data_IF_690074352800
#
_entry.id   IF_690074352800
#
_cell.length_a   1.000
_cell.length_b   1.000
_cell.length_c   1.000
_cell.angle_alpha   90.00
_cell.angle_beta   90.00
_cell.angle_gamma   90.00
#
_symmetry.space_group_name_H-M   'P 1'
#
loop_
_entity.id
_entity.type
_entity.pdbx_description
1 polymer ?
#
# COMPACT_ATOMS: atom_id res chain seq x y z
N UNK A 1 -23.96 -56.59 9.09
CA UNK A 1 -23.64 -54.86 8.82
C UNK A 1 -24.32 -54.22 9.80
N UNK A 2 -24.00 -53.61 10.73
CA UNK A 2 -25.43 -52.66 11.63
C UNK A 2 -24.95 -51.68 11.39
N UNK A 3 -25.98 -50.86 10.46
CA UNK A 3 -26.25 -49.58 10.59
C UNK A 3 -26.09 -48.79 12.09
N UNK A 4 -24.91 -48.67 12.53
CA UNK A 4 -25.22 -47.18 13.69
C UNK A 4 -26.07 -46.38 12.90
N UNK A 5 -27.57 -45.95 13.29
CA UNK A 5 -27.92 -44.94 13.38
C UNK A 5 -27.45 -43.55 13.83
N UNK A 6 -27.02 -42.79 12.39
CA UNK A 6 -26.14 -41.46 12.83
C UNK A 6 -27.18 -40.37 13.78
N UNK A 7 -27.19 -40.40 15.10
CA UNK A 7 -27.90 -39.74 15.92
C UNK A 7 -26.97 -38.16 16.01
N UNK A 8 -27.22 -37.49 14.73
CA UNK A 8 -26.59 -36.34 15.26
C UNK A 8 -27.69 -35.43 15.57
N UNK A 9 -27.24 -34.79 17.12
CA UNK A 9 -28.46 -33.85 17.72
C UNK A 9 -27.79 -32.41 17.88
N UNK A 10 -28.11 -31.35 18.69
CA UNK A 10 -28.09 -29.82 18.61
C UNK A 10 -26.67 -29.98 19.47
N UNK A 11 -26.14 -31.24 20.52
CA UNK A 11 -25.11 -31.22 21.58
C UNK A 11 -24.08 -32.54 21.22
N UNK A 12 -24.74 -33.11 20.03
CA UNK A 12 -23.90 -34.74 20.22
C UNK A 12 -23.70 -34.91 18.20
N UNK A 13 -22.29 -35.15 18.19
CA UNK A 13 -22.36 -35.72 16.96
C UNK A 13 -21.89 -37.17 16.55
N UNK A 14 -21.77 -37.71 15.90
CA UNK A 14 -21.12 -38.93 15.32
C UNK A 14 -20.50 -38.98 14.49
N UNK A 15 -19.17 -39.43 14.87
CA UNK A 15 -17.91 -39.73 14.13
C UNK A 15 -17.93 -40.46 12.96
N UNK A 16 -18.55 -40.72 11.87
CA UNK A 16 -18.67 -41.14 10.50
C UNK A 16 -16.99 -42.20 10.97
N UNK A 17 -16.66 -41.88 11.46
CA UNK A 17 -15.12 -42.88 11.07
C UNK A 17 -15.08 -44.46 11.67
N UNK A 18 -15.38 -43.69 13.30
CA UNK A 18 -15.91 -44.90 14.30
C UNK A 18 -16.98 -45.21 15.29
N UNK A 19 -17.72 -43.74 14.60
CA UNK A 19 -19.26 -44.29 15.34
C UNK A 19 -19.08 -44.15 16.29
N UNK A 20 -18.47 -43.33 16.70
CA UNK A 20 -18.45 -42.85 18.24
C UNK A 20 -19.31 -41.27 18.10
N UNK A 21 -20.18 -41.17 19.45
CA UNK A 21 -21.21 -40.04 19.93
C UNK A 21 -20.64 -38.87 20.58
N UNK A 22 -19.62 -37.97 20.26
CA UNK A 22 -18.76 -36.97 20.83
C UNK A 22 -19.57 -35.76 21.40
N UNK A 23 -19.86 -35.80 22.55
CA UNK A 23 -20.23 -34.24 23.18
C UNK A 23 -19.49 -33.34 22.64
N UNK A 24 -20.68 -32.35 21.87
CA UNK A 24 -20.48 -30.80 21.72
C UNK A 24 -19.50 -30.09 23.20
N UNK A 25 -18.28 -29.48 22.46
CA UNK A 25 -18.10 -28.34 23.59
C UNK A 25 -18.59 -26.70 23.95
N UNK A 26 -19.48 -26.69 22.25
CA UNK A 26 -20.21 -25.82 22.01
C UNK A 26 -20.77 -26.53 21.05
N UNK A 27 -21.98 -25.97 21.25
CA UNK A 27 -23.40 -26.79 20.61
C UNK A 27 -23.44 -25.42 19.46
N UNK A 28 -23.38 -24.29 19.78
CA UNK A 28 -23.39 -23.17 18.43
C UNK A 28 -22.54 -23.73 17.44
N UNK A 29 -21.10 -23.87 17.77
CA UNK A 29 -19.77 -24.35 16.69
C UNK A 29 -19.25 -25.72 16.69
N UNK A 30 -20.51 -26.55 15.94
CA UNK A 30 -20.07 -28.23 16.12
C UNK A 30 -19.02 -28.69 15.82
N UNK A 31 -18.16 -27.37 14.55
CA UNK A 31 -16.90 -28.01 14.29
C UNK A 31 -15.95 -28.50 15.08
N UNK A 32 -16.06 -27.77 15.99
CA UNK A 32 -14.95 -28.14 17.14
C UNK A 32 -15.60 -29.31 17.88
N UNK A 33 -15.63 -30.18 17.66
CA UNK A 33 -16.57 -31.67 18.53
C UNK A 33 -16.27 -31.23 19.77
N UNK A 34 -15.49 -32.02 20.49
CA UNK A 34 -15.03 -31.72 22.23
C UNK A 34 -13.62 -31.36 22.45
N UNK A 35 -13.24 -30.88 21.58
CA UNK A 35 -12.13 -29.84 21.53
C UNK A 35 -12.40 -28.46 22.59
N UNK A 36 -11.32 -28.68 23.32
CA UNK A 36 -11.15 -27.97 24.61
C UNK A 36 -11.18 -26.43 24.04
N UNK A 37 -12.06 -25.57 24.25
CA UNK A 37 -11.96 -24.12 23.56
C UNK A 37 -11.92 -23.15 25.03
N UNK A 38 -11.09 -22.75 25.54
CA UNK A 38 -10.59 -21.65 26.59
C UNK A 38 -10.68 -20.55 25.73
N UNK A 39 -10.66 -19.52 26.79
CA UNK A 39 -11.24 -18.38 26.81
C UNK A 39 -10.57 -17.69 25.74
N UNK A 40 -10.55 -16.89 24.74
CA UNK A 40 -9.43 -16.34 24.11
C UNK A 40 -8.47 -15.50 24.93
N UNK A 41 -7.58 -15.33 25.16
CA UNK A 41 -6.72 -14.01 25.77
C UNK A 41 -4.92 -13.84 24.78
N UNK A 42 -5.20 -12.99 24.71
CA UNK A 42 -4.26 -12.09 23.50
C UNK A 42 -2.55 -12.85 24.22
N UNK A 43 -1.70 -12.99 23.74
CA UNK A 43 -0.44 -13.61 24.17
C UNK A 43 0.50 -11.87 24.56
N UNK A 44 0.15 -11.12 23.87
CA UNK A 44 0.64 -9.87 24.11
C UNK A 44 -0.10 -9.24 25.47
N UNK A 45 -1.08 -9.88 25.91
CA UNK A 45 -1.40 -9.18 27.66
C UNK A 45 -1.21 -10.18 28.56
N UNK A 46 -0.06 -11.47 28.11
CA UNK A 46 0.05 -12.05 29.43
C UNK A 46 1.80 -11.33 30.07
N UNK A 47 1.66 -11.68 31.20
CA UNK A 47 3.00 -11.19 31.62
C UNK A 47 4.39 -11.53 31.22
N UNK A 48 4.99 -10.00 30.69
CA UNK A 48 6.34 -10.38 30.14
C UNK A 48 7.26 -11.02 30.71
N UNK A 49 6.90 -10.92 31.83
CA UNK A 49 8.37 -11.29 33.25
C UNK A 49 8.17 -12.66 33.43
N UNK A 50 6.90 -13.34 33.03
CA UNK A 50 6.88 -14.52 33.53
C UNK A 50 7.71 -15.67 32.84
N UNK A 51 7.70 -16.94 33.34
CA UNK A 51 8.80 -17.58 32.94
C UNK A 51 7.40 -19.22 32.20
N UNK A 52 8.25 -18.78 31.39
CA UNK A 52 7.26 -19.76 30.32
C UNK A 52 8.28 -20.88 29.34
N UNK A 53 8.06 -21.57 28.84
CA UNK A 53 8.43 -22.62 28.18
C UNK A 53 9.21 -22.25 26.73
N UNK A 54 8.06 -21.34 26.39
CA UNK A 54 8.21 -20.65 24.98
C UNK A 54 8.16 -19.23 25.54
N UNK A 55 9.23 -18.26 25.97
CA UNK A 55 9.43 -16.99 26.37
C UNK A 55 8.87 -15.94 25.25
N UNK A 56 9.06 -16.92 23.94
CA UNK A 56 9.22 -15.57 23.03
C UNK A 56 7.41 -15.13 22.25
N UNK A 57 6.33 -16.52 22.54
CA UNK A 57 5.11 -16.43 22.48
C UNK A 57 4.63 -16.54 23.64
N UNK A 58 5.06 -16.44 24.97
CA UNK A 58 4.73 -16.15 26.44
C UNK A 58 3.65 -17.92 26.55
N UNK A 59 4.29 -18.72 26.36
CA UNK A 59 3.45 -19.98 26.08
C UNK A 59 4.05 -21.12 26.55
N UNK A 60 3.38 -22.02 27.45
CA UNK A 60 3.94 -22.99 28.39
C UNK A 60 3.43 -24.40 27.64
N UNK A 61 4.20 -25.39 27.70
CA UNK A 61 3.75 -26.78 26.86
C UNK A 61 2.50 -27.71 27.68
N UNK A 62 1.98 -28.07 26.63
CA UNK A 62 0.25 -28.94 27.11
C UNK A 62 -0.35 -27.59 27.80
N UNK A 63 -0.58 -26.28 27.43
CA UNK A 63 -1.06 -25.46 27.58
C UNK A 63 -2.69 -25.28 26.55
N UNK A 64 -3.71 -25.64 26.99
CA UNK A 64 -4.96 -25.41 25.95
C UNK A 64 -4.77 -24.46 24.78
N UNK A 65 -5.34 -24.83 23.54
CA UNK A 65 -5.64 -22.93 22.83
C UNK A 65 -6.42 -23.49 22.29
N UNK A 66 -7.25 -21.72 22.23
CA UNK A 66 -8.19 -21.86 22.15
C UNK A 66 -8.51 -21.61 20.04
N UNK A 67 -9.51 -22.66 20.01
CA UNK A 67 -9.82 -22.10 18.64
C UNK A 67 -9.18 -21.46 17.24
N UNK A 68 -9.57 -20.31 18.15
CA UNK A 68 -8.81 -19.45 16.95
C UNK A 68 -7.34 -18.49 17.68
N UNK A 69 -6.26 -19.69 18.08
CA UNK A 69 -5.08 -18.43 18.63
C UNK A 69 -4.31 -18.11 17.41
N UNK A 70 -4.77 -18.58 16.30
CA UNK A 70 -4.01 -17.37 15.28
C UNK A 70 -4.38 -16.10 15.08
N UNK A 71 -5.49 -15.55 15.98
CA UNK A 71 -6.10 -14.66 15.91
C UNK A 71 -5.30 -13.71 17.75
N UNK A 72 -4.80 -14.73 18.41
CA UNK A 72 -4.44 -14.66 19.77
C UNK A 72 -3.10 -14.45 20.14
N UNK A 73 -2.36 -14.94 19.07
CA UNK A 73 -1.11 -15.16 19.27
C UNK A 73 0.10 -14.13 19.68
N UNK A 74 1.29 -14.25 19.64
CA UNK A 74 2.18 -13.13 19.63
C UNK A 74 2.23 -12.65 18.32
N UNK A 75 2.36 -13.12 17.34
CA UNK A 75 2.07 -13.34 15.77
C UNK A 75 0.88 -12.41 15.11
N UNK A 76 0.17 -12.22 15.78
CA UNK A 76 -1.18 -11.77 15.39
C UNK A 76 -1.05 -10.13 15.51
N UNK A 77 -2.22 -9.46 14.78
CA UNK A 77 -1.75 -8.05 15.18
C UNK A 77 -1.58 -7.79 16.41
N UNK A 78 -0.91 -6.37 16.63
CA UNK A 78 -0.73 -5.87 17.92
C UNK A 78 -2.18 -5.33 18.68
N UNK A 79 -2.77 -5.28 19.87
CA UNK A 79 -4.01 -4.68 20.54
C UNK A 79 -3.24 -3.35 21.46
N UNK A 80 -4.20 -2.16 21.02
CA UNK A 80 -3.90 -0.80 21.28
C UNK A 80 -4.74 -0.78 22.64
N UNK A 81 -4.58 -1.21 23.93
CA UNK A 81 -4.94 -0.77 24.85
C UNK A 81 -5.04 0.76 25.68
N UNK A 82 -4.04 1.38 25.84
CA UNK A 82 -4.78 2.61 26.22
C UNK A 82 -5.95 3.86 25.58
N UNK A 83 -6.24 3.27 24.54
CA UNK A 83 -7.45 4.31 24.28
C UNK A 83 -8.59 2.90 23.38
N UNK A 84 -9.63 3.24 23.48
CA UNK A 84 -10.89 2.47 23.52
C UNK A 84 -10.86 2.73 21.31
N UNK A 85 -11.09 1.48 20.84
CA UNK A 85 -11.09 1.58 19.23
C UNK A 85 -12.20 2.58 18.98
N UNK A 86 -13.43 2.80 20.05
CA UNK A 86 -14.22 4.09 19.53
C UNK A 86 -13.68 5.19 19.40
N UNK A 87 -12.78 5.85 20.50
CA UNK A 87 -12.07 6.78 20.65
C UNK A 87 -11.19 6.98 19.58
N UNK A 88 -10.17 6.01 19.01
CA UNK A 88 -8.79 5.76 18.62
C UNK A 88 -9.79 6.27 17.07
N UNK A 89 -10.87 5.45 16.68
CA UNK A 89 -11.72 6.13 15.00
C UNK A 89 -11.91 7.50 15.16
N UNK A 90 -12.26 7.35 15.80
CA UNK A 90 -13.15 9.36 16.38
C UNK A 90 -11.97 10.10 16.55
N UNK A 91 -11.34 10.22 16.90
CA UNK A 91 -9.92 10.75 16.71
C UNK A 91 -9.28 11.13 15.27
N UNK A 92 -9.54 9.81 14.66
CA UNK A 92 -8.50 10.00 13.47
C UNK A 92 -9.64 10.30 12.28
N UNK A 93 -11.28 9.67 12.45
CA UNK A 93 -11.65 10.61 11.86
C UNK A 93 -12.33 12.08 11.56
N UNK A 94 -12.27 12.58 12.77
CA UNK A 94 -11.57 14.23 13.08
C UNK A 94 -10.24 14.63 12.31
N UNK A 95 -9.45 14.20 12.33
CA UNK A 95 -8.13 14.52 12.38
C UNK A 95 -7.79 14.58 10.30
N UNK A 96 -7.89 13.19 9.90
CA UNK A 96 -8.51 13.26 8.30
C UNK A 96 -9.05 14.32 7.68
N UNK A 97 -10.56 14.26 8.87
CA UNK A 97 -11.73 14.80 8.07
C UNK A 97 -11.25 16.55 8.07
N UNK A 98 -10.45 16.79 8.99
CA UNK A 98 -10.11 18.33 9.18
C UNK A 98 -9.04 18.76 7.93
N UNK A 99 -8.40 17.75 7.24
CA UNK A 99 -7.26 18.01 6.61
C UNK A 99 -7.86 17.77 5.28
N UNK A 100 -8.93 17.10 5.03
CA UNK A 100 -9.67 17.14 3.71
C UNK A 100 -10.63 18.29 3.83
N UNK A 101 -11.38 19.41 4.97
CA UNK A 101 -11.86 19.99 5.03
C UNK A 101 -11.28 21.40 4.71
N UNK A 102 -9.92 21.44 5.13
CA UNK A 102 -8.69 22.21 4.88
C UNK A 102 -8.52 22.49 3.13
N UNK A 103 -7.97 21.58 2.73
CA UNK A 103 -8.09 21.33 1.44
C UNK A 103 -9.26 22.03 0.77
N UNK A 104 -10.23 21.33 0.94
CA UNK A 104 -11.02 21.64 0.32
C UNK A 104 -11.74 22.88 0.44
N UNK A 105 -11.85 23.88 1.31
CA UNK A 105 -11.92 25.29 2.07
C UNK A 105 -10.88 25.59 0.81
N UNK A 106 -9.58 25.75 0.78
CA UNK A 106 -8.16 26.31 -0.33
C UNK A 106 -8.94 26.42 -1.77
N UNK A 107 -9.03 25.08 -2.15
CA UNK A 107 -9.69 25.08 -3.10
C UNK A 107 -11.32 25.77 -3.55
N UNK A 108 -12.38 25.25 -2.93
CA UNK A 108 -13.74 26.17 -3.16
C UNK A 108 -13.33 27.89 -3.13
N UNK A 109 -12.81 28.58 -2.31
CA UNK A 109 -12.24 29.67 -1.70
C UNK A 109 -11.36 30.43 -2.80
N UNK A 110 -10.65 29.22 -3.82
CA UNK A 110 -9.64 29.90 -4.31
C UNK A 110 -8.50 30.41 -3.12
N UNK A 111 -8.09 30.17 -1.77
CA UNK A 111 -6.81 31.15 -1.42
C UNK A 111 -5.56 30.96 -2.00
N UNK A 112 -5.40 29.99 -3.11
CA UNK A 112 -3.87 29.51 -3.90
C UNK A 112 -4.27 31.08 -4.65
N UNK A 113 -2.81 31.75 -4.83
CA UNK A 113 -2.53 32.80 -5.81
C UNK A 113 -3.11 32.08 -7.08
N UNK A 114 -2.67 33.42 -8.37
CA UNK A 114 -3.10 32.59 -9.55
C UNK A 114 -1.93 32.97 -9.83
N UNK A 115 -1.40 32.26 -11.05
CA UNK A 115 -0.13 32.01 -11.42
C UNK A 115 0.17 33.16 -12.43
N UNK A 116 1.19 34.06 -12.01
CA UNK A 116 1.11 34.99 -13.15
C UNK A 116 2.04 35.05 -14.08
N UNK A 117 2.66 33.77 -14.28
CA UNK A 117 2.89 33.49 -15.47
C UNK A 117 2.61 31.81 -15.66
N UNK A 118 2.47 32.47 -17.45
CA UNK A 118 2.16 30.71 -18.72
C UNK A 118 3.51 29.95 -17.92
N UNK A 119 3.16 28.48 -18.31
CA UNK A 119 3.86 27.59 -18.32
C UNK A 119 5.30 27.58 -19.30
N UNK A 120 5.85 27.29 -18.78
CA UNK A 120 7.24 27.47 -19.70
C UNK A 120 6.96 26.51 -20.86
N UNK A 121 6.73 27.07 -21.97
CA UNK A 121 6.92 25.86 -23.15
C UNK A 121 8.08 25.69 -23.89
N UNK A 122 8.42 24.53 -24.31
CA UNK A 122 9.85 24.56 -25.24
C UNK A 122 9.53 23.93 -26.57
N UNK A 123 10.65 24.66 -27.66
CA UNK A 123 10.90 23.74 -28.91
C UNK A 123 11.01 22.52 -29.41
N UNK A 124 10.82 22.17 -30.38
CA UNK A 124 10.92 21.03 -30.97
C UNK A 124 10.15 19.96 -30.45
N UNK A 125 8.33 20.20 -30.23
CA UNK A 125 7.52 19.16 -29.50
C UNK A 125 8.24 18.91 -28.48
N UNK A 126 8.23 19.99 -27.62
CA UNK A 126 8.54 19.49 -26.45
C UNK A 126 9.61 19.24 -26.07
N UNK A 127 10.87 19.18 -26.57
CA UNK A 127 12.52 18.50 -26.19
C UNK A 127 12.00 17.15 -26.38
N UNK A 128 10.77 16.11 -27.40
CA UNK A 128 10.30 14.93 -26.86
C UNK A 128 11.64 14.25 -27.50
N UNK A 129 12.38 13.91 -28.18
CA UNK A 129 13.67 13.38 -29.56
C UNK A 129 14.53 13.56 -27.74
N UNK A 130 14.82 14.61 -27.17
CA UNK A 130 16.09 14.83 -26.32
C UNK A 130 15.89 13.66 -24.62
N UNK A 131 14.51 14.22 -24.78
CA UNK A 131 13.73 13.28 -23.53
C UNK A 131 13.81 11.84 -23.86
N UNK A 132 14.08 11.14 -24.75
CA UNK A 132 13.98 9.85 -24.94
C UNK A 132 12.98 9.09 -25.69
N UNK A 133 12.01 10.23 -26.44
CA UNK A 133 10.77 9.29 -27.45
C UNK A 133 11.97 8.89 -28.35
N UNK A 134 11.23 7.50 -28.69
CA UNK A 134 11.60 6.38 -29.82
C UNK A 134 11.12 6.67 -31.12
N UNK A 135 9.74 7.14 -30.75
CA UNK A 135 8.88 7.40 -31.59
C UNK A 135 8.54 8.52 -31.82
N UNK A 136 7.30 8.74 -32.84
CA UNK A 136 6.84 10.02 -32.40
C UNK A 136 5.04 9.75 -31.96
N UNK A 137 4.95 9.05 -31.94
CA UNK A 137 3.81 8.04 -31.01
C UNK A 137 4.23 8.04 -29.37
N UNK A 138 5.33 8.08 -29.28
CA UNK A 138 5.40 7.98 -28.16
C UNK A 138 6.26 9.51 -27.30
N UNK A 139 6.32 10.40 -28.41
CA UNK A 139 6.53 11.53 -27.79
C UNK A 139 5.48 12.54 -27.14
N UNK A 140 3.98 12.05 -26.98
CA UNK A 140 3.39 12.27 -25.82
C UNK A 140 3.85 12.04 -24.69
N UNK A 141 4.59 11.75 -24.48
CA UNK A 141 4.65 11.10 -22.78
C UNK A 141 5.44 11.53 -22.28
N UNK A 142 7.23 12.01 -23.61
CA UNK A 142 8.50 12.27 -23.13
C UNK A 142 8.01 14.26 -23.48
N UNK A 143 7.47 14.94 -23.83
CA UNK A 143 7.19 16.09 -24.36
C UNK A 143 6.85 16.72 -23.23
N UNK A 144 7.85 18.16 -22.95
CA UNK A 144 7.27 18.78 -21.41
C UNK A 144 6.58 20.15 -22.33
N UNK A 145 5.17 20.05 -21.70
CA UNK A 145 4.13 20.89 -22.32
C UNK A 145 4.29 22.20 -23.72
N UNK A 146 4.64 21.02 -24.58
CA UNK A 146 4.59 21.89 -25.71
C UNK A 146 3.61 22.90 -26.28
N UNK A 147 3.57 23.85 -26.79
CA UNK A 147 3.07 25.29 -27.34
C UNK A 147 3.09 24.61 -28.71
N UNK A 148 2.00 23.54 -29.14
CA UNK A 148 1.87 23.20 -30.97
C UNK A 148 1.66 24.30 -31.56
N UNK A 149 0.80 25.61 -31.03
CA UNK A 149 0.38 26.31 -32.37
C UNK A 149 1.58 27.72 -31.98
N UNK A 150 2.66 27.31 -31.20
CA UNK A 150 3.81 28.93 -30.97
C UNK A 150 5.11 28.32 -32.07
N UNK A 151 4.99 26.64 -32.13
CA UNK A 151 6.44 26.42 -33.01
C UNK A 151 5.96 26.41 -34.37
N UNK A 152 4.49 26.31 -35.16
CA UNK A 152 3.53 26.10 -36.30
C UNK A 152 3.83 27.42 -36.59
N UNK A 153 3.72 28.78 -35.82
CA UNK A 153 3.43 30.23 -35.90
C UNK A 153 4.39 30.97 -36.43
N UNK A 154 5.74 31.26 -35.20
CA UNK A 154 6.76 31.93 -35.33
C UNK A 154 7.72 31.08 -35.62
N UNK A 155 7.51 29.74 -36.33
CA UNK A 155 8.90 28.93 -36.25
C UNK A 155 9.75 28.47 -35.29
N UNK A 156 10.77 28.04 -35.70
CA UNK A 156 11.99 28.05 -34.26
C UNK A 156 13.21 28.62 -34.96
N UNK A 157 13.42 29.88 -33.80
CA UNK A 157 14.00 30.56 -33.76
C UNK A 157 15.83 30.04 -34.52
N UNK A 158 16.41 30.51 -35.31
CA UNK A 158 17.33 29.67 -36.43
C UNK A 158 18.82 29.79 -35.24
N UNK A 159 19.56 29.03 -35.86
CA UNK A 159 21.09 28.73 -34.79
C UNK A 159 21.35 30.57 -35.14
N UNK A 160 21.87 30.88 -34.25
CA UNK A 160 22.89 32.05 -34.43
C UNK A 160 24.21 31.96 -35.57
N UNK A 161 23.95 33.09 -35.91
CA UNK A 161 24.57 32.59 -37.34
C UNK A 161 26.49 33.03 -36.86
N UNK A 162 26.59 34.06 -35.76
CA UNK A 162 27.81 33.82 -34.68
C UNK A 162 28.28 32.67 -34.63
N UNK A 163 27.39 32.27 -33.89
CA UNK A 163 27.73 30.77 -32.72
C UNK A 163 28.38 29.99 -33.79
N UNK A 164 27.66 29.19 -34.87
CA UNK A 164 28.08 28.58 -36.08
C UNK A 164 29.56 29.13 -36.57
N UNK A 165 29.67 30.71 -36.75
CA UNK A 165 30.75 31.03 -37.26
C UNK A 165 32.03 30.46 -35.83
N UNK A 166 32.03 30.79 -34.79
CA UNK A 166 32.71 30.47 -33.73
C UNK A 166 32.93 28.88 -33.57
N UNK A 167 31.72 27.79 -33.99
CA UNK A 167 32.15 26.48 -33.79
C UNK A 167 32.69 26.46 -34.82
N UNK A 168 32.71 26.78 -36.23
CA UNK A 168 33.53 26.38 -37.48
C UNK A 168 34.99 26.93 -37.21
N UNK A 169 34.89 28.33 -37.06
CA UNK A 169 36.47 28.65 -36.54
C UNK A 169 37.11 27.53 -35.47
N UNK A 170 36.52 27.32 -34.28
CA UNK A 170 37.18 26.00 -33.11
C UNK A 170 37.32 25.23 -33.81
N UNK A 171 36.67 24.48 -34.52
CA UNK A 171 36.45 23.42 -35.44
C UNK A 171 38.42 23.43 -36.75
N UNK A 172 38.45 24.40 -37.07
CA UNK A 172 39.56 24.37 -37.76
C UNK A 172 40.77 24.86 -37.03
N UNK A 173 40.88 25.58 -36.04
CA UNK A 173 41.66 25.39 -35.24
C UNK A 173 42.02 24.21 -34.57
N UNK A 174 41.55 23.65 -33.95
CA UNK A 174 41.66 22.47 -33.37
C UNK A 174 41.57 21.27 -34.02
N UNK A 175 41.69 21.37 -35.34
CA UNK A 175 41.48 19.80 -36.14
C UNK A 175 42.43 19.08 -36.19
N UNK A 176 43.65 19.07 -35.59
CA UNK A 176 44.61 17.93 -35.36
C UNK A 176 44.48 17.09 -34.33
N UNK A 177 43.36 18.31 -32.96
CA UNK A 177 42.87 17.98 -32.01
C UNK A 177 41.71 16.04 -31.80
N UNK A 178 41.15 17.36 -32.88
CA UNK A 178 39.30 16.57 -32.91
C UNK A 178 39.39 15.01 -33.77
N UNK A 179 40.28 15.10 -34.74
CA UNK A 179 40.51 13.93 -35.55
C UNK A 179 41.64 12.67 -35.28
N UNK A 180 42.61 13.31 -34.01
CA UNK A 180 43.23 12.14 -33.48
C UNK A 180 42.40 10.85 -32.88
#
# INVERSE_FOLDING_TARGET
MNMARSVTTKTHITDHATGEVIKLTDPSLPQMADYPNPAPKLAQDRDPYGKYDDPQNRRNLNEPLNFNDDLYDMWSPDYYQPVSDKSALKANGIFFGSVVAFGLAIWYFQLNPEKPAMPRSFPYNGLAKTLGSGSEEDAKVYRVKPDTTAEQELGVLGANDEIKKQQEAYLQANSDFIKA
#
